data_IF_598957195886
#
_entry.id   IF_598957195886
#
_cell.length_a   1.000
_cell.length_b   1.000
_cell.length_c   1.000
_cell.angle_alpha   90.00
_cell.angle_beta   90.00
_cell.angle_gamma   90.00
#
_symmetry.space_group_name_H-M   'P 1'
#
loop_
_entity.id
_entity.type
_entity.pdbx_description
1 polymer ?
#
# COMPACT_ATOMS: atom_id res chain seq x y z
N UNK A 1 13.20 -7.88 14.91
CA UNK A 1 13.18 -7.86 13.41
C UNK A 1 11.34 -7.55 13.07
N UNK A 2 11.65 -6.35 12.15
CA UNK A 2 10.04 -5.63 12.11
C UNK A 2 9.36 -6.56 10.94
N UNK A 3 8.13 -7.00 11.62
CA UNK A 3 7.47 -7.70 10.40
C UNK A 3 6.63 -7.41 9.68
N UNK A 4 7.17 -6.96 8.48
CA UNK A 4 6.44 -6.57 7.00
C UNK A 4 6.29 -7.87 6.21
N UNK A 5 4.73 -8.16 6.13
CA UNK A 5 4.14 -8.86 5.48
C UNK A 5 3.79 -8.49 3.86
N UNK A 6 4.59 -8.57 3.04
CA UNK A 6 3.62 -7.98 1.96
C UNK A 6 2.11 -8.90 1.40
N UNK A 7 1.12 -8.01 1.05
CA UNK A 7 -0.45 -8.62 1.26
C UNK A 7 -0.32 -8.87 -0.43
N UNK A 8 -0.03 -7.19 -1.32
CA UNK A 8 -0.21 -7.38 -2.81
C UNK A 8 1.14 -6.50 -3.17
N UNK A 9 0.92 -6.73 -4.76
CA UNK A 9 1.61 -5.68 -5.49
C UNK A 9 1.18 -5.76 -6.54
N UNK A 10 1.30 -4.27 -6.86
CA UNK A 10 0.74 -4.21 -8.75
C UNK A 10 1.27 -4.22 -9.48
N UNK A 11 0.59 -4.20 -10.98
CA UNK A 11 1.74 -4.29 -12.28
C UNK A 11 2.25 -2.55 -12.30
N UNK A 12 1.87 -1.72 -11.59
CA UNK A 12 2.70 -0.40 -11.30
C UNK A 12 3.87 -0.22 -10.67
N UNK A 13 3.80 -0.94 -9.61
CA UNK A 13 5.46 -1.41 -8.73
C UNK A 13 4.40 -0.57 -7.03
N UNK A 14 3.57 -0.73 -7.31
CA UNK A 14 2.56 -0.54 -5.93
C UNK A 14 2.57 -1.71 -4.77
N UNK A 15 2.51 -1.79 -3.87
CA UNK A 15 2.74 -2.95 -2.74
C UNK A 15 1.65 -2.19 -1.56
N UNK A 16 1.36 -3.14 -0.55
CA UNK A 16 0.62 -3.50 0.38
C UNK A 16 1.34 -4.19 1.00
N UNK A 17 2.06 -3.72 2.33
CA UNK A 17 2.92 -4.75 2.65
C UNK A 17 1.57 -4.04 4.82
N UNK A 18 1.70 -5.01 5.20
CA UNK A 18 1.44 -5.80 6.65
C UNK A 18 2.31 -5.73 7.43
N UNK A 19 2.28 -4.03 8.40
CA UNK A 19 3.49 -3.49 9.20
C UNK A 19 2.55 -4.47 10.60
N UNK A 20 1.72 -5.15 10.91
CA UNK A 20 1.08 -5.56 12.49
C UNK A 20 0.18 -4.64 12.96
N UNK A 21 0.34 -4.77 13.88
CA UNK A 21 -1.41 -4.06 14.88
C UNK A 21 -2.74 -3.45 13.78
N UNK A 22 -2.59 -4.22 12.66
CA UNK A 22 -3.92 -4.02 11.65
C UNK A 22 -3.26 -2.83 10.63
N UNK A 23 -2.26 -2.18 10.70
CA UNK A 23 -1.88 -1.45 10.16
C UNK A 23 -1.05 -2.17 8.91
N UNK A 24 -1.27 -1.22 7.74
CA UNK A 24 -0.90 -1.52 6.32
C UNK A 24 -0.13 -0.23 5.77
N UNK A 25 1.18 -0.45 5.36
CA UNK A 25 1.55 0.06 4.60
C UNK A 25 1.38 0.25 2.98
N UNK A 26 1.06 1.07 2.24
CA UNK A 26 0.81 1.44 1.26
C UNK A 26 1.65 2.06 0.44
N UNK A 27 2.77 1.45 -0.56
CA UNK A 27 3.78 1.84 -1.27
C UNK A 27 3.69 2.13 -2.59
N UNK A 28 3.84 2.80 -3.34
CA UNK A 28 3.62 3.41 -4.68
C UNK A 28 5.51 3.72 -5.21
N UNK A 29 6.25 3.73 -6.18
CA UNK A 29 7.29 3.57 -6.89
C UNK A 29 7.09 5.29 -7.20
N UNK A 30 6.48 6.31 -7.35
CA UNK A 30 6.40 7.42 -7.84
C UNK A 30 6.10 8.55 -6.14
N UNK A 31 5.46 7.98 -5.10
CA UNK A 31 4.65 8.86 -4.53
C UNK A 31 4.91 8.83 -3.18
N UNK A 32 5.52 7.57 -2.81
CA UNK A 32 5.99 7.51 -1.37
C UNK A 32 5.36 6.00 -0.67
N UNK A 33 5.37 6.03 0.40
CA UNK A 33 4.54 5.11 1.49
C UNK A 33 3.96 5.74 2.16
N UNK A 34 2.45 5.73 1.93
CA UNK A 34 1.65 5.64 3.16
C UNK A 34 1.47 4.35 4.16
N UNK A 35 0.67 4.88 5.34
CA UNK A 35 0.37 4.08 6.55
C UNK A 35 -1.03 4.34 6.62
N UNK A 36 -1.94 3.29 6.66
CA UNK A 36 -3.74 3.18 6.48
C UNK A 36 -3.52 1.63 7.69
N UNK A 37 -4.39 2.11 8.86
CA UNK A 37 -5.40 1.32 9.69
C UNK A 37 -6.37 -0.07 8.78
N UNK A 38 -6.27 -1.01 8.89
CA UNK A 38 -7.42 -1.52 8.42
C UNK A 38 -6.84 -1.88 6.76
N UNK A 39 -7.47 -3.16 6.43
CA UNK A 39 -6.89 -3.82 5.25
C UNK A 39 -7.68 -2.98 3.76
N UNK A 40 -9.11 -2.95 4.29
CA UNK A 40 -9.85 -2.05 3.16
C UNK A 40 -9.10 -0.34 3.26
N UNK A 41 -8.62 0.25 3.96
CA UNK A 41 -8.46 1.41 3.73
C UNK A 41 -7.02 1.57 3.03
N UNK A 42 -5.82 0.44 2.84
CA UNK A 42 -5.20 0.13 2.28
C UNK A 42 -5.27 0.22 1.06
N UNK A 43 -6.33 -1.35 0.76
CA UNK A 43 -7.03 -0.87 -0.68
C UNK A 43 -7.77 0.38 -1.05
N UNK A 44 -8.35 0.61 -0.75
CA UNK A 44 -8.94 2.22 -1.22
C UNK A 44 -7.50 3.18 -1.54
N UNK A 45 -6.67 3.45 -0.28
CA UNK A 45 -5.91 4.23 -1.02
C UNK A 45 -4.54 3.80 -1.89
N UNK A 46 -4.06 2.18 -2.30
CA UNK A 46 -4.42 2.12 -3.41
C UNK A 46 -4.64 2.22 -4.61
N UNK A 47 -5.78 2.27 -4.49
CA UNK A 47 -6.88 2.38 -6.08
C UNK A 47 -6.59 3.87 -6.22
N UNK A 48 -6.91 4.51 -5.11
CA UNK A 48 -6.93 6.40 -5.66
C UNK A 48 -5.10 6.55 -6.13
N UNK A 49 -4.23 5.94 -5.83
CA UNK A 49 -2.59 5.85 -6.00
C UNK A 49 -2.67 5.51 -7.81
N UNK A 50 -2.80 4.53 -7.80
CA UNK A 50 -3.35 4.18 -9.15
C UNK A 50 -4.17 4.23 -10.34
N UNK A 51 -5.44 5.16 -9.83
CA UNK A 51 -5.86 6.37 -10.39
C UNK A 51 -5.34 7.35 -10.93
N UNK A 52 -4.37 7.85 -10.04
CA UNK A 52 -4.04 9.18 -10.12
C UNK A 52 -2.79 8.99 -11.20
N UNK A 53 -2.14 8.00 -11.40
CA UNK A 53 -1.01 7.54 -11.92
C UNK A 53 -1.08 7.28 -13.34
N UNK A 54 -2.65 7.26 -13.98
CA UNK A 54 -2.80 7.05 -15.72
C UNK A 54 -3.14 9.00 -15.57
N UNK A 55 -2.10 9.70 -15.68
CA UNK A 55 -1.69 10.94 -16.42
C UNK A 55 -0.46 11.23 -16.41
#
# INVERSE_FOLDING_TARGET
MAFISRVCQTSKGSTIDAIGQGQYRVCNDRSGCTVKTGLWAAYEALRELEQRSVR
#
